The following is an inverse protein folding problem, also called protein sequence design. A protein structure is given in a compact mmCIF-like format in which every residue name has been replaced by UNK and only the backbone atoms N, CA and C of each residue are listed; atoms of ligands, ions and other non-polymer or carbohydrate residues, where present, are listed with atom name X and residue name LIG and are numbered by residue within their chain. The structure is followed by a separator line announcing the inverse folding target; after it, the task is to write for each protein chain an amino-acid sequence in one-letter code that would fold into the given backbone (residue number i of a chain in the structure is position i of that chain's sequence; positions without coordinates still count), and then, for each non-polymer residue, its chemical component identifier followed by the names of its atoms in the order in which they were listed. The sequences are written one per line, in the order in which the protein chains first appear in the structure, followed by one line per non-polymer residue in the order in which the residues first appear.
data_IF_275344777909
#
_entry.id   IF_275344777909
#
_cell.length_a   1.000
_cell.length_b   1.000
_cell.length_c   1.000
_cell.angle_alpha   90.00
_cell.angle_beta   90.00
_cell.angle_gamma   90.00
#
_symmetry.space_group_name_H-M   'P 1'
#
loop_
_entity.id
_entity.type
_entity.pdbx_description
1 polymer ?
#
# COMPACT_ATOMS: atom_id res chain seq x y z
N UNK A 1 -14.33 7.79 -18.52
CA UNK A 1 -14.67 6.85 -19.63
C UNK A 1 -13.92 5.65 -19.49
N UNK A 2 -14.45 4.31 -19.24
CA UNK A 2 -13.50 3.34 -19.31
C UNK A 2 -13.40 2.94 -20.92
N UNK A 3 -12.15 3.02 -21.46
CA UNK A 3 -11.68 2.41 -22.84
C UNK A 3 -12.39 1.14 -23.00
N UNK A 4 -13.03 0.19 -24.46
CA UNK A 4 -13.15 -0.41 -24.74
C UNK A 4 -12.33 -1.65 -24.37
N UNK A 5 -10.77 -1.45 -24.26
CA UNK A 5 -10.02 -2.22 -24.12
C UNK A 5 -10.04 -2.85 -23.02
N UNK A 6 -10.40 -2.58 -21.72
CA UNK A 6 -10.79 -2.70 -20.35
C UNK A 6 -11.32 -3.63 -20.67
N UNK A 7 -12.45 -3.67 -20.74
CA UNK A 7 -13.52 -5.12 -20.89
C UNK A 7 -13.20 -6.07 -21.77
N UNK A 8 -12.14 -6.36 -22.64
CA UNK A 8 -11.41 -7.16 -23.38
C UNK A 8 -10.32 -7.87 -22.24
N UNK A 9 -9.54 -6.84 -21.89
CA UNK A 9 -9.04 -7.86 -21.01
C UNK A 9 -9.26 -8.07 -19.71
N UNK A 10 -10.20 -7.62 -19.40
CA UNK A 10 -11.55 -7.98 -18.11
C UNK A 10 -11.96 -9.12 -18.31
N UNK A 11 -11.82 -9.94 -19.32
CA UNK A 11 -12.32 -11.08 -19.31
C UNK A 11 -11.04 -12.26 -19.72
N UNK A 12 -9.90 -11.79 -20.34
CA UNK A 12 -9.49 -12.88 -20.45
C UNK A 12 -7.31 -12.75 -19.58
N UNK A 13 -7.69 -12.37 -18.04
CA UNK A 13 -7.35 -12.22 -17.50
C UNK A 13 -8.07 -13.04 -16.23
N UNK A 14 -6.96 -13.64 -15.71
CA UNK A 14 -7.65 -14.47 -14.52
C UNK A 14 -7.75 -13.96 -13.00
N UNK A 15 -8.86 -13.55 -12.01
CA UNK A 15 -8.84 -13.20 -11.11
C UNK A 15 -9.28 -13.96 -10.20
N UNK A 16 -8.18 -13.97 -8.77
CA UNK A 16 -7.64 -14.58 -8.04
C UNK A 16 -9.01 -14.50 -6.88
N UNK A 17 -10.01 -14.79 -6.27
CA UNK A 17 -11.20 -14.97 -5.83
C UNK A 17 -10.61 -13.50 -4.10
N UNK A 18 -9.45 -13.58 -3.76
CA UNK A 18 -8.93 -11.95 -3.26
C UNK A 18 -9.69 -10.81 -3.46
N UNK A 19 -9.71 -10.81 -4.93
CA UNK A 19 -10.27 -9.83 -5.11
C UNK A 19 -11.70 -9.20 -5.54
N UNK A 20 -12.46 -10.19 -4.95
CA UNK A 20 -13.92 -9.75 -4.73
C UNK A 20 -13.79 -9.52 -3.09
N UNK A 21 -13.03 -9.24 -2.29
CA UNK A 21 -13.19 -8.52 -1.11
C UNK A 21 -13.26 -6.67 -1.79
N UNK A 22 -14.13 -5.99 -0.79
CA UNK A 22 -14.44 -4.75 -1.30
C UNK A 22 -13.29 -4.13 0.05
N UNK A 23 -12.57 -2.86 -0.35
CA UNK A 23 -11.60 -1.88 0.29
C UNK A 23 -12.88 -0.44 -0.11
N UNK A 24 -12.79 -0.30 1.81
CA UNK A 24 -13.12 1.02 1.48
C UNK A 24 -12.10 2.01 2.40
N UNK A 25 -11.91 2.94 1.10
CA UNK A 25 -10.82 3.61 1.43
C UNK A 25 -11.05 4.89 2.41
N UNK A 26 -12.36 5.09 2.92
CA UNK A 26 -12.33 6.07 3.76
C UNK A 26 -11.76 5.41 5.24
N UNK A 27 -11.51 3.77 5.09
CA UNK A 27 -10.64 3.78 6.39
C UNK A 27 -9.16 3.47 6.30
N UNK A 28 -9.14 3.67 5.03
CA UNK A 28 -7.86 3.41 4.86
C UNK A 28 -6.92 4.44 5.07
N UNK A 29 -5.18 4.74 5.12
CA UNK A 29 -4.46 6.08 5.11
C UNK A 29 -4.05 6.32 3.72
N UNK A 30 -4.36 7.26 2.87
CA UNK A 30 -4.11 6.78 1.42
C UNK A 30 -2.44 7.58 1.53
N UNK A 31 -2.31 8.70 2.85
CA UNK A 31 -0.59 8.79 2.73
C UNK A 31 0.31 7.88 2.57
N UNK A 32 0.15 6.95 3.38
CA UNK A 32 0.84 5.81 3.68
C UNK A 32 0.73 4.93 2.61
N UNK A 33 -0.21 4.72 1.72
CA UNK A 33 -0.28 3.99 0.46
C UNK A 33 0.49 4.68 -0.40
N UNK A 34 0.63 5.95 -0.38
CA UNK A 34 1.27 6.47 -1.52
C UNK A 34 2.90 6.51 -1.43
N UNK A 35 3.36 6.41 -0.24
CA UNK A 35 4.65 6.18 -0.11
C UNK A 35 5.03 4.67 -0.17
N UNK A 36 4.04 3.49 0.17
CA UNK A 36 3.94 2.38 -0.53
C UNK A 36 4.06 1.77 -2.24
N UNK A 37 2.82 2.51 -2.66
CA UNK A 37 3.28 2.34 -4.15
C UNK A 37 4.44 2.90 -4.95
N UNK A 38 4.55 4.24 -4.98
CA UNK A 38 6.01 4.37 -4.97
C UNK A 38 7.36 3.42 -4.81
N UNK A 39 7.62 3.18 -3.66
CA UNK A 39 8.42 2.08 -3.37
C UNK A 39 8.56 0.89 -4.06
N UNK A 40 6.93 0.14 -4.05
CA UNK A 40 6.83 -0.60 -4.87
C UNK A 40 7.41 -1.03 -6.32
N UNK A 41 6.65 0.76 -7.02
CA UNK A 41 6.38 0.87 -8.52
C UNK A 41 8.23 0.73 -9.08
N UNK A 42 9.00 1.50 -7.78
CA UNK A 42 10.45 1.35 -7.93
C UNK A 42 11.02 -0.23 -7.71
N UNK A 43 10.66 -0.78 -7.48
CA UNK A 43 11.15 -1.75 -7.04
C UNK A 43 10.82 -2.79 -8.03
N UNK A 44 9.80 -2.49 -8.65
CA UNK A 44 9.24 -3.33 -10.36
C UNK A 44 10.07 -3.15 -11.21
N UNK A 45 10.03 -1.55 -11.67
CA UNK A 45 10.70 -1.26 -12.63
C UNK A 45 12.12 -0.54 -12.53
N UNK A 46 12.60 -0.86 -11.48
CA UNK A 46 13.92 -0.16 -11.24
C UNK A 46 13.53 1.29 -11.30
N UNK A 47 13.17 2.17 -11.18
CA UNK A 47 12.72 3.65 -11.35
C UNK A 47 11.24 4.16 -10.92
N UNK A 48 11.46 5.25 -10.14
CA UNK A 48 10.44 6.13 -9.83
C UNK A 48 9.16 6.26 -10.85
N UNK A 49 8.58 6.01 -11.39
CA UNK A 49 7.31 6.97 -12.67
C UNK A 49 6.59 7.32 -11.77
N UNK A 50 6.70 8.88 -11.71
CA UNK A 50 5.31 9.61 -11.29
C UNK A 50 4.11 9.73 -11.58
N UNK A 51 4.44 9.04 -13.02
CA UNK A 51 2.86 9.02 -13.86
C UNK A 51 2.29 8.04 -13.25
N UNK A 52 2.63 6.57 -13.04
CA UNK A 52 2.41 5.77 -12.85
C UNK A 52 1.96 5.74 -11.24
N UNK A 53 3.13 5.98 -10.26
CA UNK A 53 2.14 6.42 -8.80
C UNK A 53 0.63 7.23 -8.83
N UNK A 54 0.89 8.14 -9.82
CA UNK A 54 0.00 9.25 -10.07
C UNK A 54 -1.12 8.54 -10.63
N UNK A 55 -1.49 7.57 -11.16
CA UNK A 55 -2.54 6.75 -12.35
C UNK A 55 -3.25 5.69 -10.66
N UNK A 56 -2.24 5.42 -9.91
CA UNK A 56 -2.38 4.02 -9.17
C UNK A 56 -3.85 5.13 -8.20
N UNK A 57 -2.56 6.25 -7.74
CA UNK A 57 -3.23 7.22 -6.61
C UNK A 57 -4.74 7.68 -7.14
N UNK A 58 -4.94 8.13 -8.52
CA UNK A 58 -5.83 8.43 -8.89
C UNK A 58 -7.18 7.16 -8.83
N UNK A 59 -6.72 6.11 -9.49
CA UNK A 59 -7.88 5.17 -9.10
C UNK A 59 -8.11 4.19 -8.32
N UNK A 60 -7.23 4.83 -6.93
CA UNK A 60 -7.01 4.49 -5.50
C UNK A 60 -8.65 5.38 -5.02
N UNK A 61 -8.05 6.87 -5.10
CA UNK A 61 -8.53 7.97 -4.52
C UNK A 61 -9.96 8.34 -5.38
N UNK A 62 -10.22 8.28 -6.49
CA UNK A 62 -11.10 8.64 -7.23
C UNK A 62 -11.97 7.21 -7.06
N UNK A 63 -12.31 6.37 -5.94
CA UNK A 63 -13.29 5.56 -6.03
C UNK A 63 -13.33 5.16 -4.76
N UNK A 64 -14.40 5.41 -3.81
CA UNK A 64 -15.27 4.80 -2.48
C UNK A 64 -14.52 3.56 -2.02
N UNK A 65 -14.69 2.90 -3.46
CA UNK A 65 -14.48 1.50 -3.56
C UNK A 65 -14.00 0.94 -4.97
N UNK A 66 -12.43 1.34 -4.47
CA UNK A 66 -11.71 1.03 -5.62
C UNK A 66 -11.82 -0.21 -6.50
N UNK A 67 -11.87 -0.42 -7.66
CA UNK A 67 -12.58 -1.56 -8.69
C UNK A 67 -10.75 -2.25 -9.01
N UNK A 68 -10.31 -3.30 -8.32
CA UNK A 68 -9.25 -3.91 -8.21
C UNK A 68 -8.88 -4.67 -9.75
N UNK A 69 -10.41 -4.65 -10.16
CA UNK A 69 -10.00 -4.70 -11.65
C UNK A 69 -9.69 -4.16 -12.73
N UNK A 70 -10.14 -3.22 -13.00
CA UNK A 70 -9.57 -1.58 -13.26
C UNK A 70 -8.53 -1.82 -13.23
N UNK A 71 -8.22 -1.49 -11.82
CA UNK A 71 -6.28 -1.53 -11.35
C UNK A 71 -5.62 -2.28 -11.96
N UNK A 72 -6.13 -3.84 -12.15
CA UNK A 72 -5.24 -4.51 -12.95
C UNK A 72 -5.10 -4.47 -14.36
N UNK A 73 -5.94 -3.86 -15.23
CA UNK A 73 -5.92 -3.50 -16.37
C UNK A 73 -4.85 -2.90 -16.67
N UNK A 74 -4.92 -1.57 -15.75
CA UNK A 74 -4.22 -0.17 -16.12
C UNK A 74 -2.79 -0.11 -15.71
N UNK A 75 -2.19 -1.08 -14.36
CA UNK A 75 -1.14 -1.60 -14.86
C UNK A 75 -0.89 -2.97 -15.47
N UNK A 76 -1.61 -3.77 -16.02
CA UNK A 76 -1.15 -4.43 -17.04
C UNK A 76 -0.18 -3.52 -18.30
N UNK A 77 -1.08 -2.67 -18.32
CA UNK A 77 0.10 -1.81 -19.59
C UNK A 77 0.88 -0.89 -19.27
N UNK A 78 1.57 -1.42 -17.78
CA UNK A 78 2.78 -0.80 -17.74
C UNK A 78 4.24 -2.11 -16.68
N UNK A 79 3.22 -2.95 -15.99
CA UNK A 79 3.88 -3.71 -15.54
C UNK A 79 3.83 -5.33 -16.40
N UNK A 80 2.67 -5.23 -17.13
CA UNK A 80 2.52 -6.77 -17.76
C UNK A 80 2.59 -8.28 -17.02
N UNK A 81 3.67 -8.68 -16.81
CA UNK A 81 4.12 -9.95 -16.18
C UNK A 81 3.79 -9.79 -14.50
N UNK A 82 4.11 -8.57 -14.06
CA UNK A 82 4.57 -8.40 -12.71
C UNK A 82 3.20 -7.79 -12.18
N UNK A 83 2.28 -7.71 -13.07
CA UNK A 83 1.22 -6.75 -12.69
C UNK A 83 0.04 -7.37 -11.35
N UNK A 84 -0.17 -9.00 -11.85
CA UNK A 84 -0.87 -10.07 -10.70
C UNK A 84 -0.14 -9.67 -9.43
N UNK A 85 1.16 -9.92 -9.54
CA UNK A 85 1.97 -9.53 -8.15
C UNK A 85 1.92 -8.78 -7.59
N UNK A 86 1.84 -7.23 -8.10
CA UNK A 86 1.67 -6.11 -7.47
C UNK A 86 0.12 -6.06 -7.10
N UNK A 87 -0.59 -6.37 -8.01
CA UNK A 87 -2.45 -6.12 -7.76
C UNK A 87 -2.50 -6.88 -6.42
N UNK A 88 -2.26 -8.11 -6.39
CA UNK A 88 -2.71 -8.77 -5.15
C UNK A 88 -1.78 -8.66 -3.81
N UNK A 89 -0.51 -7.71 -3.69
CA UNK A 89 0.29 -7.43 -2.74
C UNK A 89 -0.11 -6.12 -2.46
N UNK A 90 -0.91 -5.25 -3.42
CA UNK A 90 -1.72 -3.79 -3.20
C UNK A 90 -2.86 -3.92 -1.77
N UNK A 91 -3.84 -5.16 -3.08
CA UNK A 91 -5.13 -5.10 -2.10
C UNK A 91 -5.14 -6.21 -0.78
N UNK A 92 -3.97 -7.00 -0.73
CA UNK A 92 -3.75 -7.92 0.77
C UNK A 92 -3.03 -6.70 1.90
N UNK A 93 -2.57 -5.41 1.18
CA UNK A 93 -2.50 -4.22 2.31
C UNK A 93 -3.64 -3.51 2.36
N UNK A 94 -4.12 -2.90 1.38
CA UNK A 94 -5.54 -2.09 1.53
C UNK A 94 -6.82 -3.17 2.65
N UNK A 95 -6.71 -4.48 2.76
CA UNK A 95 -7.53 -5.19 3.62
C UNK A 95 -7.26 -5.12 4.76
N UNK A 96 -5.98 -5.31 5.04
CA UNK A 96 -4.88 -5.32 6.18
C UNK A 96 -4.94 -3.53 7.28
N UNK A 97 -5.69 -2.72 5.94
CA UNK A 97 -5.06 -1.44 6.48
C UNK A 97 -6.88 -0.95 6.84
N UNK A 98 -7.91 -1.32 6.20
CA UNK A 98 -8.82 -1.21 6.61
C UNK A 98 -9.22 -2.08 7.84
N UNK A 99 -9.06 -3.33 8.49
CA UNK A 99 -8.62 -4.04 9.55
C UNK A 99 -8.74 -3.27 10.49
N UNK A 100 -7.47 -2.63 10.29
CA UNK A 100 -7.05 -1.45 10.93
C UNK A 100 -7.44 -0.38 11.75
N UNK A 101 -7.97 0.03 12.79
CA UNK A 101 -8.61 1.10 13.48
C UNK A 101 -8.19 2.38 12.77
N UNK A 102 -6.91 2.41 12.56
CA UNK A 102 -5.69 3.76 12.37
C UNK A 102 -5.58 3.38 10.93
N UNK A 103 -6.07 2.98 9.81
CA UNK A 103 -6.18 2.56 8.60
C UNK A 103 -4.26 2.62 8.27
N UNK A 104 -4.18 1.93 9.05
CA UNK A 104 -2.45 1.75 8.95
C UNK A 104 -2.20 -0.05 8.58
N UNK A 105 -1.92 -0.71 7.42
CA UNK A 105 -1.49 -1.94 7.15
C UNK A 105 -0.72 -2.17 8.01
N UNK A 106 -0.47 -3.58 9.22
CA UNK A 106 0.40 -4.11 9.73
C UNK A 106 1.64 -4.12 9.14
N UNK A 107 1.82 -5.10 7.70
CA UNK A 107 3.08 -4.90 7.41
C UNK A 107 3.86 -3.40 7.14
N UNK A 108 3.12 -2.07 6.83
CA UNK A 108 3.98 -1.10 7.47
C UNK A 108 4.29 -0.68 8.60
N UNK A 109 3.38 -0.93 9.94
CA UNK A 109 3.59 -1.31 11.22
C UNK A 109 4.56 -1.93 11.43
N UNK A 110 4.85 -2.76 11.14
CA UNK A 110 6.14 -3.78 11.25
C UNK A 110 7.12 -3.13 10.32
N UNK A 111 7.23 -2.90 9.15
CA UNK A 111 8.12 -2.41 8.76
C UNK A 111 8.96 -1.08 9.49
N UNK A 112 7.90 -0.20 10.14
CA UNK A 112 8.14 0.80 10.39
C UNK A 112 8.87 0.60 12.25
N UNK A 113 7.95 -0.38 12.69
CA UNK A 113 8.38 -1.18 14.10
C UNK A 113 9.85 -1.72 13.90
N UNK A 114 10.03 -2.23 13.31
CA UNK A 114 11.93 -2.65 12.77
C UNK A 114 12.54 -1.76 12.95
N UNK A 115 12.56 -0.70 12.73
CA UNK A 115 13.56 0.53 12.61
C UNK A 115 13.81 0.89 13.36
N UNK A 116 12.24 1.35 14.16
CA UNK A 116 12.38 1.53 15.95
C UNK A 116 13.38 1.26 16.96
N UNK A 117 13.39 0.14 16.76
CA UNK A 117 13.90 -0.78 17.94
C UNK A 117 15.51 -0.69 17.65
N UNK A 118 16.25 0.07 16.38
CA UNK A 118 17.61 0.47 16.25
C UNK A 118 17.37 1.80 17.13
N UNK A 119 16.14 2.64 17.51
CA UNK A 119 16.55 4.07 17.90
C UNK A 119 15.75 4.52 19.08
N UNK A 120 15.29 3.28 20.03
CA UNK A 120 15.04 3.25 21.36
C UNK A 120 16.28 2.59 22.08
N UNK A 121 17.38 2.81 21.92
CA UNK A 121 18.81 3.09 23.23
C UNK A 121 19.11 4.43 22.58
N UNK A 122 18.36 5.35 23.44
CA UNK A 122 18.79 6.55 23.64
C UNK A 122 18.25 7.84 24.65
N UNK A 123 16.68 6.99 24.98
CA UNK A 123 16.12 8.22 26.19
C UNK A 123 15.69 7.33 26.82
N UNK A 124 17.04 6.64 27.48
CA UNK A 124 16.64 6.14 29.32
C UNK A 124 17.59 7.77 29.98
N UNK A 125 16.36 8.45 30.32
CA UNK A 125 16.17 9.45 31.34
C UNK A 125 17.52 9.18 32.51
N UNK A 126 18.14 9.64 32.94
CA UNK A 126 19.24 9.44 34.01
C UNK A 126 18.25 10.04 34.98
N UNK A 127 17.28 8.84 35.67
CA UNK A 127 16.11 9.11 36.56
C UNK A 127 17.54 9.33 37.97
N UNK A 128 17.50 10.52 38.56
CA UNK A 128 16.94 10.68 39.63
C UNK A 128 18.22 9.47 40.63
N UNK A 129 19.43 9.62 40.87
CA UNK A 129 20.37 9.25 41.74
C UNK A 129 20.32 10.14 42.98
N UNK A 130 19.13 10.48 43.53
CA UNK A 130 18.71 11.16 45.06
C UNK A 130 19.39 10.13 46.13
N UNK A 131 20.54 10.22 46.78
CA UNK A 131 20.85 9.86 47.91
C UNK A 131 22.17 10.49 48.69
N UNK A 132 22.27 11.30 49.36
CA UNK A 132 22.75 11.57 50.58
C UNK A 132 24.69 11.43 50.78
N UNK A 133 24.75 12.75 51.10
CA UNK A 133 25.46 13.34 52.41
C UNK A 133 25.85 12.34 53.31
N UNK A 134 27.05 12.95 53.78
CA UNK A 134 28.24 13.17 54.58
C UNK A 134 29.63 13.38 54.12
#
# INVERSE_FOLDING_TARGET
MATGVDAKLLKSTKFPPEFNQKVDMQKVNVQVMKKWIANRVTEILGSEDDVVIELIFNLVEGGRHPDIKSLQIQLTGFLDKDTPIFCKELWKLLLSAQASPQGVPKELLEAKKLELMQEKVGAGTPGCGVRDRS
#
